data_IF_830863328698
#
_entry.id   IF_830863328698
#
_cell.length_a   1.000
_cell.length_b   1.000
_cell.length_c   1.000
_cell.angle_alpha   90.00
_cell.angle_beta   90.00
_cell.angle_gamma   90.00
#
_symmetry.space_group_name_H-M   'P 1'
#
loop_
_entity.id
_entity.type
_entity.pdbx_description
1 polymer ?
#
# COMPACT_ATOMS: atom_id res chain seq x y z
N UNK A 1 -12.17 5.60 -16.87
CA UNK A 1 -11.96 5.11 -15.40
C UNK A 1 -10.86 4.03 -15.29
N UNK A 2 -10.19 4.19 -14.14
CA UNK A 2 -9.28 3.71 -13.88
C UNK A 2 -9.41 2.51 -13.01
N UNK A 3 -8.99 1.28 -13.26
CA UNK A 3 -8.86 -0.14 -12.43
C UNK A 3 -7.59 -0.20 -11.54
N UNK A 4 -8.04 -0.22 -10.45
CA UNK A 4 -6.90 -0.67 -9.38
C UNK A 4 -6.05 -1.75 -9.56
N UNK A 5 -4.99 -1.98 -9.08
CA UNK A 5 -4.18 -3.32 -9.72
C UNK A 5 -4.49 -3.74 -7.95
N UNK A 6 -4.89 -5.43 -7.31
CA UNK A 6 -5.02 -5.56 -6.49
C UNK A 6 -3.80 -7.34 -5.72
N UNK A 7 -3.98 -6.87 -5.01
CA UNK A 7 -2.66 -7.61 -4.57
C UNK A 7 -2.97 -8.91 -3.21
N UNK A 8 -2.78 -9.80 -2.98
CA UNK A 8 -2.79 -10.49 -1.76
C UNK A 8 -1.71 -9.81 -0.76
N UNK A 9 -2.07 -9.67 0.85
CA UNK A 9 -0.85 -9.57 1.72
C UNK A 9 0.36 -10.25 1.27
N UNK A 10 1.93 -10.12 1.66
CA UNK A 10 2.80 -11.09 1.47
C UNK A 10 2.71 -11.54 -0.10
N UNK A 11 2.06 -11.67 -0.92
CA UNK A 11 2.56 -11.51 -2.62
C UNK A 11 3.27 -9.85 -3.10
N UNK A 12 3.56 -10.84 -4.21
CA UNK A 12 4.63 -9.63 -5.09
C UNK A 12 3.84 -8.48 -5.64
N UNK A 13 4.31 -7.41 -4.53
CA UNK A 13 3.66 -5.84 -5.44
C UNK A 13 3.95 -5.82 -6.85
N UNK A 14 3.01 -5.41 -7.80
CA UNK A 14 3.47 -5.15 -9.04
C UNK A 14 4.63 -4.60 -9.36
N UNK A 15 5.22 -4.99 -10.42
CA UNK A 15 6.63 -4.66 -10.73
C UNK A 15 6.49 -3.33 -11.11
N UNK A 16 5.34 -2.33 -11.69
CA UNK A 16 5.70 -0.84 -11.72
C UNK A 16 6.02 -0.15 -10.75
N UNK A 17 5.50 -0.33 -9.53
CA UNK A 17 5.52 0.41 -8.54
C UNK A 17 7.29 0.54 -8.09
N UNK A 18 8.13 1.16 -7.45
CA UNK A 18 9.03 1.59 -7.62
C UNK A 18 9.29 1.43 -6.11
N UNK A 19 10.90 1.35 -6.24
CA UNK A 19 11.60 0.60 -4.85
C UNK A 19 10.95 1.10 -3.77
N UNK A 20 11.03 2.04 -3.56
CA UNK A 20 10.39 2.70 -2.44
C UNK A 20 9.16 2.79 -1.91
N UNK A 21 8.47 2.45 -2.83
CA UNK A 21 6.96 2.19 -2.44
C UNK A 21 6.68 0.67 -2.09
N UNK A 22 7.68 -0.28 -2.84
CA UNK A 22 7.61 -1.42 -2.55
C UNK A 22 8.41 -1.64 -0.95
N UNK A 23 9.13 -1.02 -0.71
CA UNK A 23 9.39 -1.17 0.53
C UNK A 23 8.65 -0.77 1.14
N UNK A 24 8.47 0.23 1.43
CA UNK A 24 6.91 0.77 2.20
C UNK A 24 5.90 -0.83 2.41
N UNK A 25 5.34 -1.17 1.74
CA UNK A 25 4.46 -2.04 1.47
C UNK A 25 5.08 -3.44 2.05
N UNK A 26 6.37 -3.95 2.52
CA UNK A 26 7.21 -5.18 3.31
C UNK A 26 6.88 -4.45 4.78
N UNK A 27 7.64 -2.92 4.92
CA UNK A 27 7.58 -2.47 6.32
C UNK A 27 6.44 -2.50 6.72
N UNK A 28 4.86 -2.12 6.24
CA UNK A 28 3.84 -2.19 6.42
C UNK A 28 3.35 -3.82 6.83
N UNK A 29 3.91 -4.74 6.00
CA UNK A 29 3.37 -6.45 6.40
C UNK A 29 4.12 -6.92 7.39
N UNK A 30 5.02 -6.47 7.36
CA UNK A 30 6.22 -6.82 8.63
C UNK A 30 5.26 -6.60 10.48
N UNK A 31 4.61 -5.25 10.16
CA UNK A 31 4.55 -4.79 11.04
C UNK A 31 2.98 -5.86 11.83
N UNK A 32 2.21 -6.09 10.16
CA UNK A 32 1.45 -7.19 10.34
C UNK A 32 1.12 -8.23 10.91
N UNK A 33 2.57 -9.21 11.39
CA UNK A 33 3.16 -10.18 11.42
C UNK A 33 2.28 -10.88 12.50
N UNK A 34 2.20 -12.39 12.64
CA UNK A 34 1.10 -12.43 13.83
C UNK A 34 -0.31 -12.54 13.64
N UNK A 35 -0.33 -11.18 12.60
CA UNK A 35 -2.40 -11.05 12.18
C UNK A 35 -2.46 -12.07 11.42
N UNK A 36 -4.11 -12.32 11.24
CA UNK A 36 -4.84 -13.11 10.24
C UNK A 36 -5.05 -12.15 9.11
N UNK A 37 -4.43 -12.06 8.16
CA UNK A 37 -4.09 -11.27 7.22
C UNK A 37 -4.82 -11.68 6.00
N UNK A 38 -5.53 -13.13 6.02
CA UNK A 38 -5.92 -13.92 4.93
C UNK A 38 -6.44 -13.09 4.30
N UNK A 39 -7.37 -12.77 4.41
CA UNK A 39 -8.24 -12.15 3.13
C UNK A 39 -8.16 -10.55 2.99
N UNK A 40 -7.39 -10.00 3.69
CA UNK A 40 -6.87 -8.54 3.20
C UNK A 40 -6.01 -8.56 1.98
N UNK A 41 -6.22 -7.84 1.16
CA UNK A 41 -5.45 -7.04 -0.18
C UNK A 41 -5.16 -5.38 -0.40
N UNK A 42 -4.34 -5.53 -0.93
CA UNK A 42 -3.46 -4.34 -1.12
C UNK A 42 -4.06 -3.72 -2.54
N UNK A 43 -4.33 -2.31 -2.39
CA UNK A 43 -5.07 -2.04 -4.61
C UNK A 43 -3.52 -0.87 -4.34
N UNK A 44 -3.51 -0.77 -5.40
CA UNK A 44 -2.85 0.10 -6.41
C UNK A 44 -3.64 0.82 -7.12
N UNK A 45 -3.51 2.16 -7.00
CA UNK A 45 -4.33 3.63 -7.65
C UNK A 45 -3.31 4.11 -8.23
N UNK A 46 -3.41 5.26 -9.21
CA UNK A 46 -2.69 6.27 -9.42
C UNK A 46 -3.53 7.45 -9.55
N UNK A 47 -3.08 8.32 -9.01
CA UNK A 47 -3.49 9.42 -8.64
C UNK A 47 -2.45 11.10 -9.54
N UNK A 48 -2.90 11.71 -10.11
CA UNK A 48 -1.74 12.31 -11.12
C UNK A 48 -0.20 12.18 -11.30
N UNK A 49 -0.96 10.49 -11.67
CA UNK A 49 0.71 10.34 -11.88
C UNK A 49 1.87 9.65 -10.55
N UNK A 50 0.87 9.62 -9.24
CA UNK A 50 1.60 8.89 -7.98
C UNK A 50 0.81 7.96 -7.77
N UNK A 51 1.42 7.06 -6.85
CA UNK A 51 1.36 6.04 -6.65
C UNK A 51 0.36 6.01 -5.07
N UNK A 52 -0.86 5.19 -5.32
CA UNK A 52 -1.40 5.10 -3.86
C UNK A 52 -1.94 4.12 -3.84
N UNK A 53 -1.40 3.14 -2.81
CA UNK A 53 -1.25 1.86 -2.24
C UNK A 53 -2.47 2.10 -1.09
N UNK A 54 -3.11 0.82 -1.03
CA UNK A 54 -3.89 1.33 0.39
C UNK A 54 -4.44 -0.69 0.37
N UNK A 55 -4.26 -0.97 1.90
CA UNK A 55 -4.71 -2.12 2.34
C UNK A 55 -6.59 -1.86 3.01
N UNK A 56 -6.35 -3.47 2.93
CA UNK A 56 -8.15 -3.23 2.99
C UNK A 56 -8.47 -2.99 4.41
N UNK A 57 -6.72 -2.73 5.68
CA UNK A 57 -7.17 -1.98 7.21
C UNK A 57 -7.31 -0.45 6.96
N UNK A 58 -7.56 0.07 5.72
CA UNK A 58 -7.50 1.20 6.24
C UNK A 58 -6.17 2.08 5.52
N UNK A 59 -4.75 1.14 5.59
CA UNK A 59 -3.25 1.81 5.47
C UNK A 59 -3.43 2.86 4.39
N UNK A 60 -2.84 3.42 4.10
CA UNK A 60 -2.34 4.52 2.82
C UNK A 60 -1.10 4.54 3.00
N UNK A 61 -0.51 4.27 1.39
CA UNK A 61 1.14 4.53 1.79
C UNK A 61 0.85 5.38 0.01
N UNK A 62 1.66 6.53 0.32
CA UNK A 62 1.37 7.52 -0.81
C UNK A 62 3.14 8.27 -1.09
N UNK A 63 3.24 8.30 -2.22
CA UNK A 63 4.44 8.69 -2.58
C UNK A 63 4.13 10.48 -3.29
N UNK A 64 4.80 11.01 -2.85
CA UNK A 64 4.78 12.63 -2.95
C UNK A 64 5.76 12.63 -4.37
N UNK A 65 5.84 14.07 -5.25
CA UNK A 65 6.29 14.65 -6.29
C UNK A 65 7.84 14.31 -6.33
N UNK A 66 8.16 14.84 -4.58
CA UNK A 66 9.67 14.81 -4.35
C UNK A 66 10.38 13.25 -4.13
N UNK A 67 9.26 12.28 -3.96
CA UNK A 67 9.76 11.03 -3.76
C UNK A 67 9.62 10.56 -2.38
N UNK A 68 9.36 11.45 -1.62
CA UNK A 68 8.82 10.89 -0.45
C UNK A 68 7.51 10.40 -0.19
N UNK A 69 7.89 9.48 0.84
CA UNK A 69 6.80 8.54 0.71
C UNK A 69 6.32 8.54 2.21
N UNK A 70 4.97 8.22 2.40
CA UNK A 70 4.00 8.47 3.46
C UNK A 70 3.35 7.57 3.80
N UNK A 71 3.11 7.03 4.93
CA UNK A 71 2.52 5.76 5.27
C UNK A 71 1.12 6.20 6.34
N UNK A 72 0.22 6.22 6.10
CA UNK A 72 -1.27 6.43 7.24
C UNK A 72 -1.63 5.42 7.56
N UNK A 73 -1.96 5.39 8.93
CA UNK A 73 -2.58 4.18 9.60
C UNK A 73 -4.12 4.40 8.83
N UNK A 74 -4.36 3.24 8.82
CA UNK A 74 -5.51 2.86 8.78
C UNK A 74 -7.14 3.26 10.27
N UNK A 75 -6.36 3.38 11.45
CA UNK A 75 -6.70 3.84 12.53
C UNK A 75 -6.81 5.13 12.82
N UNK A 76 -8.14 5.66 12.67
CA UNK A 76 -8.65 6.80 12.61
C UNK A 76 -8.44 7.50 13.80
N UNK A 77 -8.58 8.08 14.74
CA UNK A 77 -8.31 8.36 16.41
C UNK A 77 -10.00 8.80 16.26
N UNK A 78 -10.85 9.32 16.96
CA UNK A 78 -12.09 10.17 17.48
C UNK A 78 -11.79 10.68 18.20
#
# INVERSE_FOLDING_TARGET
MQLGTRWSVGAEPPARLNPDVRAAVRSVEGELFGRDTSLWRWTLTWLEGQPVVELDDGTVIRQSHDGVVEITDGVTPR
#
